data_IF_609632829217
#
_entry.id   IF_609632829217
#
_cell.length_a   1.000
_cell.length_b   1.000
_cell.length_c   1.000
_cell.angle_alpha   90.00
_cell.angle_beta   90.00
_cell.angle_gamma   90.00
#
_symmetry.space_group_name_H-M   'P 1'
#
loop_
_entity.id
_entity.type
_entity.pdbx_description
1 polymer ?
#
# COMPACT_ATOMS: atom_id res chain seq x y z
N UNK A 1 12.96 -45.41 27.75
CA UNK A 1 12.08 -44.17 27.52
C UNK A 1 12.10 -43.61 28.88
N UNK A 2 12.31 -41.91 28.38
CA UNK A 2 11.77 -40.69 28.82
C UNK A 2 12.27 -39.61 28.04
N UNK A 3 11.19 -39.55 27.49
CA UNK A 3 10.92 -38.19 26.36
C UNK A 3 10.25 -36.91 27.18
N UNK A 4 11.69 -36.58 27.93
CA UNK A 4 11.73 -35.31 28.12
C UNK A 4 11.96 -34.12 26.91
N UNK A 5 11.06 -33.80 25.69
CA UNK A 5 11.67 -32.53 24.90
C UNK A 5 10.69 -31.46 25.69
N UNK A 6 11.91 -30.39 26.26
CA UNK A 6 11.59 -29.35 26.90
C UNK A 6 11.91 -28.60 24.56
N UNK A 7 10.96 -28.76 24.45
CA UNK A 7 10.63 -27.36 23.49
C UNK A 7 10.43 -25.98 24.16
N UNK A 8 11.99 -25.52 24.16
CA UNK A 8 11.89 -23.83 24.06
C UNK A 8 10.71 -23.06 23.83
N UNK A 9 10.00 -22.44 23.80
CA UNK A 9 9.42 -21.83 23.67
C UNK A 9 10.15 -20.57 23.05
N UNK A 10 10.26 -20.51 21.42
CA UNK A 10 11.09 -19.56 20.65
C UNK A 10 9.79 -18.71 20.42
N UNK A 11 9.59 -17.44 21.39
CA UNK A 11 9.34 -16.34 21.35
C UNK A 11 9.64 -15.46 20.16
N UNK A 12 9.94 -15.87 19.17
CA UNK A 12 10.30 -14.74 18.15
C UNK A 12 8.98 -13.59 18.08
N UNK A 13 9.45 -12.50 18.73
CA UNK A 13 8.49 -11.20 18.76
C UNK A 13 9.06 -10.84 17.49
N UNK A 14 8.49 -11.43 16.37
CA UNK A 14 8.60 -10.71 14.74
C UNK A 14 7.93 -9.69 14.93
N UNK A 15 8.74 -8.79 14.12
CA UNK A 15 8.75 -6.98 14.14
C UNK A 15 7.56 -6.04 14.82
N UNK A 16 7.64 -5.73 15.98
CA UNK A 16 8.07 -3.92 15.22
C UNK A 16 8.26 -3.18 13.92
N UNK A 17 7.83 -3.81 12.86
CA UNK A 17 7.92 -3.31 11.61
C UNK A 17 6.93 -1.75 12.14
N UNK A 18 8.13 -1.14 12.14
CA UNK A 18 7.36 -0.03 12.95
C UNK A 18 6.96 0.76 12.01
N UNK A 19 5.26 1.82 12.23
CA UNK A 19 4.81 1.84 11.91
C UNK A 19 5.34 3.11 11.29
N UNK A 20 6.63 3.76 11.20
CA UNK A 20 7.28 4.81 10.34
C UNK A 20 7.64 3.80 9.31
N UNK A 21 7.80 2.45 8.69
CA UNK A 21 8.55 2.24 7.62
C UNK A 21 7.23 1.68 6.97
N UNK A 22 5.91 1.61 7.57
CA UNK A 22 4.81 1.53 6.56
C UNK A 22 4.12 2.55 6.22
N UNK A 23 4.07 3.92 7.13
CA UNK A 23 3.74 5.32 6.80
C UNK A 23 4.85 5.80 5.63
N UNK A 24 5.89 5.32 6.14
CA UNK A 24 6.81 5.91 4.59
C UNK A 24 6.52 5.00 3.38
N UNK A 25 6.12 3.79 3.45
CA UNK A 25 5.52 3.21 2.02
C UNK A 25 4.23 3.74 1.84
N UNK A 26 3.10 3.98 2.79
CA UNK A 26 2.23 5.03 2.38
C UNK A 26 2.32 6.20 1.56
N UNK A 27 3.25 7.38 2.25
CA UNK A 27 3.72 8.29 1.52
C UNK A 27 4.37 8.27 -0.02
N UNK A 28 5.66 6.74 -0.05
CA UNK A 28 6.02 6.62 -1.47
C UNK A 28 5.07 6.24 -2.00
N UNK A 29 4.13 5.76 -2.02
CA UNK A 29 2.92 5.03 -3.11
C UNK A 29 1.87 6.35 -3.78
N UNK A 30 2.25 7.27 -2.29
CA UNK A 30 1.07 8.33 -2.55
C UNK A 30 2.10 9.19 -3.64
N UNK A 31 3.29 9.43 -3.18
CA UNK A 31 4.45 9.87 -4.38
C UNK A 31 4.39 9.37 -5.65
N UNK A 32 4.43 8.17 -6.17
CA UNK A 32 4.33 7.37 -7.49
C UNK A 32 2.93 7.77 -7.53
N UNK A 33 1.96 7.63 -7.36
CA UNK A 33 0.44 8.16 -8.09
C UNK A 33 0.45 9.24 -8.81
N UNK A 34 0.88 10.22 -7.66
CA UNK A 34 1.28 11.77 -8.25
C UNK A 34 1.93 11.96 -9.35
N UNK A 35 3.65 11.04 -9.05
CA UNK A 35 4.32 11.24 -10.34
C UNK A 35 3.90 10.53 -11.75
N UNK A 36 2.83 9.83 -11.67
CA UNK A 36 1.88 8.92 -12.54
C UNK A 36 0.88 9.58 -13.54
N UNK A 37 0.66 11.09 -12.50
CA UNK A 37 -0.67 11.67 -13.36
C UNK A 37 -0.75 11.93 -14.74
N UNK A 38 0.41 11.76 -15.39
CA UNK A 38 0.54 12.05 -17.21
C UNK A 38 -0.30 10.59 -17.80
N UNK A 39 -0.54 9.53 -16.41
CA UNK A 39 -0.61 7.90 -17.21
C UNK A 39 -2.00 8.00 -17.47
N UNK A 40 -2.85 8.25 -16.13
CA UNK A 40 -3.82 8.58 -16.13
C UNK A 40 -5.20 9.74 -16.14
N UNK A 41 -4.28 10.90 -16.23
CA UNK A 41 -5.15 12.10 -16.19
C UNK A 41 -5.58 12.34 -18.02
N UNK A 42 -7.22 12.58 -18.01
CA UNK A 42 -7.77 12.32 -19.19
C UNK A 42 -8.28 10.91 -20.00
N UNK A 43 -8.09 10.30 -18.83
CA UNK A 43 -8.49 8.61 -18.69
C UNK A 43 -9.79 8.36 -18.13
N UNK A 44 -10.45 7.14 -18.58
CA UNK A 44 -11.62 6.77 -17.87
C UNK A 44 -11.34 5.98 -16.08
N UNK A 45 -10.38 6.36 -15.91
CA UNK A 45 -9.69 6.29 -14.63
C UNK A 45 -9.59 7.12 -13.69
N UNK A 46 -9.52 8.53 -14.07
CA UNK A 46 -8.88 9.61 -13.42
C UNK A 46 -9.38 9.76 -12.28
N UNK A 47 -10.69 9.95 -12.50
CA UNK A 47 -11.81 10.12 -11.38
C UNK A 47 -11.58 9.01 -10.26
N UNK A 48 -11.08 7.89 -10.33
CA UNK A 48 -10.89 7.01 -9.36
C UNK A 48 -10.14 7.00 -8.81
N UNK A 49 -8.85 7.02 -9.29
CA UNK A 49 -7.23 7.71 -9.12
C UNK A 49 -7.58 8.82 -8.19
N UNK A 50 -8.38 10.05 -8.28
CA UNK A 50 -7.97 11.06 -7.48
C UNK A 50 -9.02 10.65 -6.61
N UNK A 51 -10.58 9.57 -6.43
CA UNK A 51 -11.16 9.47 -5.25
C UNK A 51 -10.24 8.64 -4.30
N UNK A 52 -9.03 7.40 -4.96
CA UNK A 52 -8.38 6.49 -3.91
C UNK A 52 -7.57 7.61 -3.31
N UNK A 53 -6.68 8.34 -4.01
CA UNK A 53 -6.19 9.46 -3.40
C UNK A 53 -6.47 10.08 -2.04
N UNK A 54 -7.75 10.21 -2.45
CA UNK A 54 -8.62 11.10 -1.01
C UNK A 54 -8.74 10.35 0.24
N UNK A 55 -9.04 8.98 -0.41
CA UNK A 55 -9.46 7.91 0.52
C UNK A 55 -8.18 7.36 1.23
N UNK A 56 -7.03 6.95 0.67
CA UNK A 56 -5.77 6.66 1.11
C UNK A 56 -4.91 8.04 2.29
N UNK A 57 -5.28 8.81 2.00
CA UNK A 57 -5.27 10.13 2.77
C UNK A 57 -6.15 11.00 3.49
N UNK A 58 -7.28 10.38 3.85
CA UNK A 58 -8.52 9.69 4.84
C UNK A 58 -7.67 8.63 5.96
N UNK A 59 -7.26 7.27 5.20
CA UNK A 59 -6.96 6.51 5.82
C UNK A 59 -5.57 6.64 6.85
N UNK A 60 -5.01 7.33 6.36
CA UNK A 60 -3.33 7.78 6.86
C UNK A 60 -3.32 8.48 7.91
N UNK A 61 -4.37 9.91 7.85
CA UNK A 61 -4.60 10.61 9.00
C UNK A 61 -5.20 10.11 10.32
N UNK A 62 -5.82 8.72 10.33
CA UNK A 62 -6.09 8.20 11.18
C UNK A 62 -5.28 8.14 12.55
N UNK A 63 -4.31 7.88 12.07
CA UNK A 63 -2.79 7.70 12.50
C UNK A 63 -2.86 6.30 13.35
N UNK A 64 -3.46 5.48 12.88
CA UNK A 64 -3.18 4.05 13.67
C UNK A 64 -2.85 2.88 12.50
N UNK A 65 -2.12 1.75 13.50
CA UNK A 65 -1.61 0.69 12.29
C UNK A 65 -2.35 0.59 11.11
N UNK A 66 -4.21 0.36 11.39
CA UNK A 66 -5.26 -0.11 10.42
C UNK A 66 -5.20 1.10 9.52
N UNK A 67 -5.09 2.40 9.87
CA UNK A 67 -5.22 3.38 8.79
C UNK A 67 -4.18 3.18 7.88
N UNK A 68 -2.53 2.92 8.19
CA UNK A 68 -1.45 3.03 7.70
C UNK A 68 -1.34 1.92 6.66
N UNK A 69 -2.19 0.07 7.20
CA UNK A 69 -2.30 -0.55 6.54
C UNK A 69 -3.34 -0.22 5.14
N UNK A 70 -4.47 -0.13 5.64
CA UNK A 70 -5.56 0.89 4.73
C UNK A 70 -5.19 1.20 3.34
N UNK A 71 -4.38 2.30 4.18
CA UNK A 71 -3.58 3.12 3.02
C UNK A 71 -2.80 3.08 2.17
N UNK A 72 -1.83 1.86 2.71
CA UNK A 72 -1.16 1.37 1.89
C UNK A 72 -2.05 0.26 0.48
N UNK A 73 -2.81 -0.40 1.03
CA UNK A 73 -3.42 -1.10 0.42
C UNK A 73 -4.10 -0.21 -0.75
N UNK A 74 -4.71 0.61 -0.70
CA UNK A 74 -5.52 1.58 -1.41
C UNK A 74 -4.68 1.47 -2.67
N UNK A 75 -3.28 2.27 -2.20
CA UNK A 75 -2.81 3.06 -2.90
C UNK A 75 -1.75 1.98 -3.98
N UNK A 76 -1.70 0.76 -3.29
CA UNK A 76 -0.69 -0.15 -4.03
C UNK A 76 -1.76 -0.60 -5.28
N UNK A 77 -2.79 -1.05 -4.89
CA UNK A 77 -4.23 -1.39 -5.92
C UNK A 77 -4.48 -0.23 -6.83
N UNK A 78 -4.21 0.98 -6.36
CA UNK A 78 -4.10 2.23 -7.80
C UNK A 78 -3.21 2.27 -8.05
N UNK A 79 -1.95 1.97 -8.03
CA UNK A 79 -0.47 2.31 -8.89
C UNK A 79 -0.68 1.02 -9.57
N UNK A 80 -1.18 -0.79 -9.54
CA UNK A 80 -1.47 -1.97 -10.39
C UNK A 80 -2.97 -1.13 -11.22
N UNK A 81 -3.59 -0.45 -11.31
CA UNK A 81 -4.48 0.36 -12.24
C UNK A 81 -3.88 1.12 -12.80
N UNK A 82 -3.15 2.02 -12.56
CA UNK A 82 -2.41 3.10 -13.30
C UNK A 82 -1.40 2.47 -14.28
N UNK A 83 -0.72 1.47 -14.06
CA UNK A 83 -0.21 0.47 -14.46
C UNK A 83 -0.57 -0.61 -15.62
N UNK A 84 -1.66 -0.82 -15.48
CA UNK A 84 -2.58 -1.89 -15.98
C UNK A 84 -3.29 -1.34 -17.81
N UNK A 85 -3.70 0.54 -17.50
CA UNK A 85 -3.98 0.98 -18.57
C UNK A 85 -2.69 1.35 -19.00
N UNK A 86 -1.72 1.84 -18.54
CA UNK A 86 -0.55 2.17 -19.44
C UNK A 86 0.32 1.30 -20.10
N UNK A 87 0.21 -0.26 -19.73
CA UNK A 87 0.56 -1.61 -20.73
C UNK A 87 -0.96 -1.43 -21.96
N UNK A 88 -2.33 -1.96 -21.87
CA UNK A 88 -3.21 -1.56 -22.98
C UNK A 88 -3.43 -0.77 -23.68
N UNK A 89 -2.70 0.83 -23.62
CA UNK A 89 -2.39 2.00 -24.32
C UNK A 89 -1.28 1.86 -25.48
N UNK A 90 -0.05 1.05 -24.91
CA UNK A 90 0.79 0.72 -25.41
C UNK A 90 0.81 -0.37 -26.75
N UNK A 91 -0.09 -1.21 -26.70
CA UNK A 91 0.11 -2.36 -27.53
C UNK A 91 -1.28 -2.41 -28.64
N UNK A 92 -1.61 -1.40 -29.06
CA UNK A 92 -2.78 -0.68 -30.21
C UNK A 92 -1.73 0.30 -31.18
#
# INVERSE_FOLDING_TARGET
MKRSVLLGLFVTASMLASSSFAADLCDTNLKTIENAKTQYQGSDIEAKVEASIQQAKAHQALNTKEGTEKCISETTQTIQEIQKVSKDGKSS
#
